data_IF_545004200801
#
_entry.id   IF_545004200801
#
_cell.length_a   1.000
_cell.length_b   1.000
_cell.length_c   1.000
_cell.angle_alpha   90.00
_cell.angle_beta   90.00
_cell.angle_gamma   90.00
#
_symmetry.space_group_name_H-M   'P 1'
#
loop_
_entity.id
_entity.type
_entity.pdbx_description
1 polymer ?
#
# COMPACT_ATOMS: atom_id res chain seq x y z
N UNK A 1 -21.14 -6.65 0.79
CA UNK A 1 -21.68 -4.79 0.48
C UNK A 1 -20.39 -4.11 0.99
N UNK A 2 -19.19 -4.26 -0.12
CA UNK A 2 -18.06 -3.71 -0.55
C UNK A 2 -18.06 -3.07 -1.28
N UNK A 3 -18.44 -3.50 -2.66
CA UNK A 3 -18.53 -3.28 -3.64
C UNK A 3 -19.21 -1.37 -3.57
N UNK A 4 -19.94 -1.18 -2.99
CA UNK A 4 -20.19 0.44 -3.21
C UNK A 4 -19.29 1.12 -2.61
N UNK A 5 -18.66 0.70 -1.48
CA UNK A 5 -17.59 1.68 -0.83
C UNK A 5 -16.27 1.65 -1.84
N UNK A 6 -15.79 0.68 -2.90
CA UNK A 6 -14.69 1.12 -3.58
C UNK A 6 -15.05 1.88 -4.37
N UNK A 7 -16.09 1.32 -5.24
CA UNK A 7 -16.18 2.01 -6.66
C UNK A 7 -16.58 3.20 -6.52
N UNK A 8 -17.49 3.94 -5.11
CA UNK A 8 -17.36 4.99 -5.21
C UNK A 8 -16.16 5.73 -4.95
N UNK A 9 -14.98 4.98 -4.02
CA UNK A 9 -13.63 5.66 -4.24
C UNK A 9 -12.87 5.87 -5.20
N UNK A 10 -13.41 4.72 -6.36
CA UNK A 10 -12.73 5.22 -7.54
C UNK A 10 -13.33 5.96 -8.29
N UNK A 11 -14.67 6.50 -8.31
CA UNK A 11 -15.17 7.54 -8.96
C UNK A 11 -15.26 8.19 -8.76
N UNK A 12 -14.66 8.62 -7.55
CA UNK A 12 -13.99 10.30 -6.93
C UNK A 12 -12.68 10.32 -7.31
N UNK A 13 -11.69 9.39 -6.86
CA UNK A 13 -10.37 9.29 -7.64
C UNK A 13 -10.26 9.27 -9.13
N UNK A 14 -11.36 9.08 -9.93
CA UNK A 14 -11.03 9.18 -11.51
C UNK A 14 -11.25 10.68 -11.57
N UNK A 15 -12.31 11.50 -10.76
CA UNK A 15 -12.75 12.75 -11.28
C UNK A 15 -11.64 14.24 -10.70
N UNK A 16 -11.11 13.29 -9.86
CA UNK A 16 -9.50 14.37 -9.16
C UNK A 16 -8.66 13.92 -9.93
N UNK A 17 -8.51 13.00 -10.54
CA UNK A 17 -7.21 12.34 -11.48
C UNK A 17 -7.60 13.33 -13.20
N UNK A 18 -8.94 13.60 -13.36
CA UNK A 18 -9.29 14.36 -14.63
C UNK A 18 -9.12 15.85 -13.80
N UNK A 19 -8.84 16.05 -13.19
CA UNK A 19 -8.42 17.68 -12.98
C UNK A 19 -6.62 17.30 -12.62
N UNK A 20 -6.38 16.60 -13.30
CA UNK A 20 -4.78 16.63 -13.45
C UNK A 20 -3.76 16.91 -12.29
N UNK A 21 -4.47 15.93 -10.70
CA UNK A 21 -3.93 15.51 -9.42
C UNK A 21 -3.16 13.89 -9.73
N UNK A 22 -2.35 13.55 -8.94
CA UNK A 22 -1.71 12.81 -8.84
C UNK A 22 -1.87 12.00 -7.73
N UNK A 23 -1.20 10.13 -7.59
CA UNK A 23 -2.31 9.31 -6.81
C UNK A 23 -2.20 9.92 -5.69
N UNK A 24 -1.35 10.58 -4.89
CA UNK A 24 -0.80 10.89 -3.42
C UNK A 24 -1.98 11.98 -2.90
N UNK A 25 -2.03 12.95 -4.27
CA UNK A 25 -3.07 14.07 -3.82
C UNK A 25 -4.65 13.41 -3.70
N UNK A 26 -4.66 12.96 -4.47
CA UNK A 26 -6.58 12.18 -4.97
C UNK A 26 -6.41 11.70 -3.15
N UNK A 27 -5.38 10.51 -2.44
CA UNK A 27 -5.50 10.26 -1.72
C UNK A 27 -5.86 11.09 -0.28
N UNK A 28 -5.29 12.55 -0.04
CA UNK A 28 -4.89 13.25 0.49
C UNK A 28 -6.52 14.01 0.63
N UNK A 29 -6.71 14.10 -0.86
CA UNK A 29 -8.48 14.79 -0.79
C UNK A 29 -9.56 13.68 -0.10
N UNK A 30 -9.78 12.19 -0.48
CA UNK A 30 -10.20 11.09 0.18
C UNK A 30 -10.36 11.17 1.52
N UNK A 31 -8.62 11.45 2.33
CA UNK A 31 -8.41 11.22 3.82
C UNK A 31 -9.08 12.71 4.29
N UNK A 32 -8.77 14.07 3.81
CA UNK A 32 -9.72 14.73 3.96
C UNK A 32 -11.39 14.66 4.10
N UNK A 33 -11.36 14.46 2.83
CA UNK A 33 -13.08 14.04 3.20
C UNK A 33 -13.55 13.04 3.99
N UNK A 34 -12.63 12.14 4.57
CA UNK A 34 -13.29 11.29 5.73
C UNK A 34 -12.99 11.91 7.31
N UNK A 35 -11.68 12.92 6.97
CA UNK A 35 -11.03 13.15 7.98
C UNK A 35 -11.35 14.22 8.75
N UNK A 36 -12.30 15.25 8.48
CA UNK A 36 -13.00 15.79 9.33
C UNK A 36 -13.58 15.52 10.79
N UNK A 37 -13.52 13.92 10.69
CA UNK A 37 -14.03 13.55 11.99
C UNK A 37 -12.74 12.35 12.31
N UNK A 38 -11.79 12.38 11.97
CA UNK A 38 -10.77 10.78 11.93
C UNK A 38 -8.79 11.15 11.64
N UNK A 39 -8.55 11.75 12.38
CA UNK A 39 -6.82 11.76 12.71
C UNK A 39 -5.64 11.16 12.02
N UNK A 40 -6.26 9.77 12.20
CA UNK A 40 -5.81 8.16 11.56
C UNK A 40 -6.32 7.60 10.64
N UNK A 41 -5.94 7.51 9.79
CA UNK A 41 -6.82 6.91 8.15
C UNK A 41 -6.67 4.90 8.27
N UNK A 42 -5.68 4.82 9.34
CA UNK A 42 -5.87 3.23 9.57
C UNK A 42 -6.79 3.18 10.56
N UNK A 43 -7.03 3.90 11.09
CA UNK A 43 -8.40 3.87 12.40
C UNK A 43 -9.80 3.92 11.87
N UNK A 44 -9.84 3.89 10.73
CA UNK A 44 -11.02 3.88 9.75
C UNK A 44 -11.11 1.98 9.99
N UNK A 45 -12.05 1.88 10.45
CA UNK A 45 -11.78 -0.19 10.13
C UNK A 45 -12.26 -0.73 8.53
N UNK A 46 -13.02 0.78 8.07
CA UNK A 46 -13.15 0.29 6.10
C UNK A 46 -12.53 0.80 5.08
N UNK A 47 -11.24 1.21 5.76
CA UNK A 47 -10.27 1.38 4.83
C UNK A 47 -9.05 0.91 4.88
N UNK A 48 -8.91 -0.30 4.07
CA UNK A 48 -7.87 -0.66 4.70
C UNK A 48 -6.67 -0.52 3.86
N UNK A 49 -5.82 -1.11 3.78
CA UNK A 49 -4.35 -0.58 2.78
C UNK A 49 -4.21 -1.52 1.41
N UNK A 50 -5.17 -2.48 1.66
CA UNK A 50 -5.06 -3.29 0.36
C UNK A 50 -6.29 -2.59 -0.56
N UNK A 51 -7.75 -1.98 0.21
CA UNK A 51 -9.04 -1.25 -0.67
C UNK A 51 -8.22 -0.22 -1.18
N UNK A 52 -7.06 0.25 -0.10
CA UNK A 52 -6.41 1.70 -0.76
C UNK A 52 -5.36 1.37 -2.31
N UNK A 53 -4.86 0.32 -2.22
CA UNK A 53 -4.08 -0.33 -3.28
C UNK A 53 -4.61 -0.37 -4.37
N UNK A 54 -5.89 -1.11 -3.86
CA UNK A 54 -6.97 -1.61 -5.05
C UNK A 54 -7.46 -0.18 -5.88
N UNK A 55 -7.88 0.43 -5.14
CA UNK A 55 -8.77 1.78 -5.62
C UNK A 55 -7.19 3.00 -6.50
N UNK A 56 -6.07 3.09 -5.76
CA UNK A 56 -5.08 3.55 -6.31
C UNK A 56 -4.79 2.94 -7.82
N UNK A 57 -4.70 1.26 -7.48
CA UNK A 57 -4.27 1.11 -8.96
C UNK A 57 -5.11 0.62 -9.79
N UNK A 58 -6.46 0.38 -9.48
CA UNK A 58 -7.96 0.85 -10.43
C UNK A 58 -7.63 1.88 -11.07
N UNK A 59 -7.55 2.89 -10.37
CA UNK A 59 -7.71 4.57 -10.68
C UNK A 59 -6.52 5.17 -11.74
N UNK A 60 -5.70 4.32 -11.40
CA UNK A 60 -4.16 5.19 -11.96
C UNK A 60 -3.02 4.24 -12.94
N UNK A 61 -4.11 3.13 -12.57
CA UNK A 61 -3.56 2.06 -13.59
C UNK A 61 -1.55 2.04 -13.58
N UNK A 62 -1.42 2.17 -14.94
CA UNK A 62 -0.14 2.32 -15.55
C UNK A 62 0.59 3.47 -15.25
N UNK A 63 0.08 4.31 -14.48
CA UNK A 63 0.69 6.15 -14.20
C UNK A 63 1.05 5.57 -12.48
N UNK A 64 0.89 4.76 -11.91
CA UNK A 64 1.35 4.50 -10.58
C UNK A 64 2.26 3.48 -10.31
N UNK A 65 3.83 3.88 -9.54
CA UNK A 65 4.38 2.51 -9.99
C UNK A 65 4.20 1.65 -8.25
N UNK A 66 4.63 0.62 -8.22
CA UNK A 66 4.49 -0.23 -6.95
C UNK A 66 5.04 0.62 -5.87
N UNK A 67 6.13 1.33 -5.64
CA UNK A 67 7.10 2.25 -4.89
C UNK A 67 6.22 3.18 -4.29
N UNK A 68 5.48 4.14 -5.47
CA UNK A 68 5.00 5.11 -5.15
C UNK A 68 3.26 4.82 -4.42
N UNK A 69 2.42 3.78 -4.67
CA UNK A 69 1.32 2.97 -3.27
C UNK A 69 2.15 2.38 -2.51
N UNK A 70 2.96 1.76 -1.90
CA UNK A 70 4.26 1.81 -0.64
C UNK A 70 4.14 2.75 -0.11
N UNK A 71 4.72 4.12 -0.44
CA UNK A 71 4.88 5.25 0.11
C UNK A 71 3.64 5.40 0.24
N UNK A 72 2.35 5.69 -0.45
CA UNK A 72 1.00 6.33 0.35
C UNK A 72 0.55 5.46 1.18
N UNK A 73 0.30 3.92 0.81
CA UNK A 73 -0.09 3.34 2.55
C UNK A 73 0.71 3.60 4.05
N UNK A 74 2.09 3.64 3.28
CA UNK A 74 2.99 3.80 4.39
C UNK A 74 2.34 5.68 5.37
N UNK A 75 2.55 6.54 4.18
CA UNK A 75 2.46 8.20 4.55
C UNK A 75 0.92 8.22 5.28
N UNK A 76 -0.51 7.33 5.03
CA UNK A 76 -1.59 6.74 6.05
C UNK A 76 -0.96 6.23 6.78
N UNK A 77 -0.14 6.04 7.44
CA UNK A 77 0.40 5.42 8.84
C UNK A 77 -0.03 3.41 9.25
N UNK A 78 -0.70 3.06 8.16
CA UNK A 78 -0.43 1.35 7.84
C UNK A 78 0.30 0.63 7.88
N UNK A 79 0.85 -0.31 8.67
CA UNK A 79 2.30 -0.45 9.10
C UNK A 79 2.52 -1.69 8.14
N UNK A 80 3.79 -2.22 8.22
CA UNK A 80 4.94 -3.03 7.17
C UNK A 80 4.03 -4.24 6.68
N UNK A 81 3.87 -4.47 7.12
CA UNK A 81 2.54 -6.05 6.67
C UNK A 81 1.20 -5.55 6.10
N UNK A 82 0.82 -4.57 5.91
CA UNK A 82 0.13 -3.65 5.53
C UNK A 82 0.47 -2.91 3.87
N UNK A 83 1.42 -2.41 4.12
CA UNK A 83 2.25 -2.25 2.66
C UNK A 83 2.97 -3.26 2.31
N UNK A 84 3.33 -4.86 2.32
CA UNK A 84 2.93 -5.95 1.76
C UNK A 84 2.26 -6.39 0.96
N UNK A 85 1.41 -6.81 2.12
CA UNK A 85 -0.08 -7.09 1.69
C UNK A 85 -1.27 -6.46 0.55
N UNK A 86 -0.81 -5.05 0.53
CA UNK A 86 -1.59 -3.99 -0.38
C UNK A 86 -0.51 -4.11 -2.15
N UNK A 87 1.05 -4.30 -1.79
CA UNK A 87 2.00 -4.58 -3.06
C UNK A 87 1.67 -5.91 -3.19
N UNK A 88 1.96 -7.30 -2.73
CA UNK A 88 1.68 -8.15 -3.02
C UNK A 88 0.41 -8.52 -4.11
N UNK A 89 -1.06 -7.78 -2.76
CA UNK A 89 -2.61 -8.20 -4.04
C UNK A 89 -2.31 -7.44 -5.22
N UNK A 90 -2.17 -6.38 -5.24
CA UNK A 90 -2.20 -5.57 -6.85
C UNK A 90 -1.10 -5.76 -7.49
N UNK A 91 0.04 -6.19 -7.47
CA UNK A 91 1.43 -6.63 -8.11
C UNK A 91 1.86 -8.00 -7.57
N UNK A 92 0.77 -8.99 -8.34
CA UNK A 92 1.33 -10.42 -8.02
C UNK A 92 2.40 -10.69 -8.56
N UNK A 93 2.70 -10.77 -9.81
CA UNK A 93 3.75 -10.56 -10.49
C UNK A 93 5.27 -10.12 -10.08
N UNK A 94 5.33 -9.31 -9.19
CA UNK A 94 6.63 -9.09 -8.36
C UNK A 94 6.75 -10.41 -6.92
N UNK A 95 8.29 -10.35 -7.19
CA UNK A 95 9.10 -11.62 -6.37
C UNK A 95 9.16 -10.99 -4.85
N UNK A 96 9.14 -12.32 -4.15
CA UNK A 96 9.00 -11.55 -2.49
C UNK A 96 10.06 -10.91 -2.54
N UNK A 97 11.45 -11.19 -3.02
CA UNK A 97 12.99 -10.07 -3.05
C UNK A 97 12.57 -8.36 -3.52
N UNK A 98 11.70 -8.68 -4.74
CA UNK A 98 11.59 -7.16 -5.07
C UNK A 98 10.33 -6.69 -3.88
N UNK A 99 9.14 -7.15 -3.65
CA UNK A 99 8.80 -6.09 -2.76
C UNK A 99 9.43 -6.04 -1.70
N UNK A 100 10.37 -6.81 -1.51
CA UNK A 100 11.15 -6.98 0.35
C UNK A 100 12.06 -5.14 -0.13
N UNK A 101 12.34 -5.02 -1.47
CA UNK A 101 13.31 -4.01 -1.69
C UNK A 101 12.40 -2.56 -1.69
N UNK A 102 10.98 -2.91 -2.34
CA UNK A 102 9.91 -1.73 -1.74
C UNK A 102 9.89 -0.98 -0.23
N UNK A 103 9.69 -2.49 0.33
CA UNK A 103 9.78 -2.53 2.20
C UNK A 103 10.62 -1.63 2.53
N UNK A 104 12.11 -2.13 1.99
CA UNK A 104 13.17 -1.12 2.78
C UNK A 104 13.58 -0.21 2.00
N UNK A 105 12.89 0.16 1.38
CA UNK A 105 12.98 1.69 0.44
C UNK A 105 13.29 3.01 1.36
N UNK A 106 14.30 3.76 1.56
CA UNK A 106 14.09 4.94 2.37
C UNK A 106 12.84 5.53 2.93
N UNK A 107 11.64 5.82 2.00
CA UNK A 107 10.48 6.48 2.19
C UNK A 107 9.42 5.35 2.53
N UNK A 108 9.73 4.07 2.76
CA UNK A 108 8.74 3.68 3.30
C UNK A 108 9.04 2.97 4.88
N UNK A 109 9.91 1.63 4.64
CA UNK A 109 10.39 1.38 6.28
C UNK A 109 11.78 1.02 6.17
N UNK A 110 12.88 1.46 5.51
CA UNK A 110 14.20 1.27 5.78
C UNK A 110 15.01 0.58 6.80
N UNK A 111 14.19 1.11 8.27
CA UNK A 111 15.04 0.62 9.24
C UNK A 111 14.16 -1.04 9.83
N UNK A 112 13.28 -1.26 8.99
CA UNK A 112 13.13 -2.39 9.31
C UNK A 112 14.01 -3.56 9.79
N UNK A 113 13.92 -4.21 10.78
CA UNK A 113 15.15 -5.13 11.05
C UNK A 113 14.91 -6.63 10.23
N UNK A 114 15.85 -7.71 9.94
CA UNK A 114 15.26 -8.77 9.68
C UNK A 114 14.30 -9.56 10.31
N UNK A 115 14.00 -9.75 11.33
CA UNK A 115 12.70 -10.30 12.69
C UNK A 115 11.51 -9.79 11.74
N UNK A 116 11.52 -8.23 11.69
CA UNK A 116 10.44 -7.49 11.47
C UNK A 116 9.69 -7.61 9.68
N UNK A 117 10.93 -7.40 9.02
CA UNK A 117 10.95 -8.02 7.49
C UNK A 117 10.43 -9.03 7.50
N UNK A 118 10.44 -10.45 8.15
CA UNK A 118 10.25 -12.23 7.62
C UNK A 118 8.66 -11.74 8.06
N UNK A 119 8.50 -11.08 9.20
CA UNK A 119 7.05 -10.99 9.99
C UNK A 119 6.20 -10.54 9.12
N UNK A 120 6.79 -9.13 8.25
CA UNK A 120 5.71 -8.60 7.80
C UNK A 120 5.13 -8.77 6.24
N UNK A 121 6.68 -9.69 5.96
CA UNK A 121 6.26 -10.64 4.55
C UNK A 121 5.46 -11.99 4.57
N UNK A 122 5.53 -12.52 5.69
CA UNK A 122 4.59 -13.61 6.16
C UNK A 122 3.11 -13.47 6.22
N UNK A 123 2.69 -11.97 7.07
CA UNK A 123 1.66 -11.21 7.50
C UNK A 123 0.61 -11.05 5.84
N UNK A 124 2.04 -10.60 5.10
CA UNK A 124 1.65 -9.95 3.73
C UNK A 124 1.25 -10.99 2.85
N UNK A 125 0.97 -11.96 2.85
CA UNK A 125 0.74 -13.16 2.16
C UNK A 125 1.83 -13.85 1.61
N UNK A 126 3.08 -13.76 1.85
CA UNK A 126 3.75 -15.12 1.10
C UNK A 126 4.50 -16.02 1.89
N UNK A 127 4.55 -16.91 1.66
CA UNK A 127 5.09 -18.11 2.52
C UNK A 127 6.23 -17.72 3.55
N UNK A 128 6.02 -18.39 4.85
CA UNK A 128 7.55 -18.34 5.83
C UNK A 128 9.10 -18.59 4.77
N UNK A 129 8.92 -19.38 3.94
CA UNK A 129 10.60 -19.52 2.85
C UNK A 129 10.58 -18.85 1.84
N UNK A 130 9.16 -18.51 1.70
CA UNK A 130 9.99 -17.18 0.19
C UNK A 130 10.28 -16.06 1.22
N UNK A 131 9.96 -15.44 2.46
CA UNK A 131 10.06 -14.57 3.39
C UNK A 131 11.40 -14.59 3.97
N UNK A 132 11.88 -15.64 4.28
CA UNK A 132 13.42 -15.93 5.04
C UNK A 132 14.48 -15.85 3.49
N UNK A 133 13.88 -16.28 2.72
CA UNK A 133 14.74 -16.42 1.43
C UNK A 133 14.81 -15.02 0.88
N UNK A 134 13.98 -14.52 0.52
CA UNK A 134 14.18 -12.68 0.52
C UNK A 134 15.36 -11.85 1.52
N UNK A 135 14.90 -12.46 3.16
CA UNK A 135 15.66 -11.98 4.36
C UNK A 135 16.93 -12.35 3.96
N UNK A 136 17.14 -13.56 3.49
CA UNK A 136 18.68 -13.99 3.57
C UNK A 136 19.21 -12.88 2.04
N UNK A 137 18.92 -12.62 1.35
CA UNK A 137 19.57 -11.81 0.06
C UNK A 137 19.36 -10.45 0.31
N UNK A 138 18.59 -9.89 1.10
CA UNK A 138 18.28 -8.30 1.55
C UNK A 138 19.33 -7.97 2.61
N UNK A 139 19.35 -8.99 3.44
CA UNK A 139 20.39 -8.37 4.83
C UNK A 139 21.46 -9.22 4.92
N UNK A 140 22.33 -9.53 3.80
CA UNK A 140 23.27 -10.39 3.88
C UNK A 140 24.68 -9.31 3.60
#
# INVERSE_FOLDING_TARGET
MFIDLRDKMVSVLTRIRERGYGPADAINHIVQSLGSRYSDVSKVNVLTAKLIADVIHSTYQDDTSPLEVAVIIRTLGYAAWDVVGGIHEQYPQLTPEEVGRLLLDEKVYPKTDRTAFISAMTYGGYTREESEQAANSLYS
#
